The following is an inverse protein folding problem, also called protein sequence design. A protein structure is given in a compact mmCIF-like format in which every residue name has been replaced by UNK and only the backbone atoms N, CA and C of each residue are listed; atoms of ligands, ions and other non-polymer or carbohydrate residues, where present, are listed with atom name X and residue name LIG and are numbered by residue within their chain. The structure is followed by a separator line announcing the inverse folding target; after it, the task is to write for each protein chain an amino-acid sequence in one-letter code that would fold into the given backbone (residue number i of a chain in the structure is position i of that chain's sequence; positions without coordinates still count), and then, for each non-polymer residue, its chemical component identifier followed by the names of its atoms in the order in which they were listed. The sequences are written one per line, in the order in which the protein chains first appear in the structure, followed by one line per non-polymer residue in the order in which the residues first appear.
data_IF_641095692965
#
_entry.id   IF_641095692965
#
_cell.length_a   1.000
_cell.length_b   1.000
_cell.length_c   1.000
_cell.angle_alpha   90.00
_cell.angle_beta   90.00
_cell.angle_gamma   90.00
#
_symmetry.space_group_name_H-M   'P 1'
#
loop_
_entity.id
_entity.type
_entity.pdbx_description
1 polymer ?
#
# COMPACT_ATOMS: atom_id res chain seq x y z
N UNK A 1 21.32 -36.52 17.52
CA UNK A 1 22.15 -37.02 18.26
C UNK A 1 22.61 -38.01 18.42
N UNK A 2 23.74 -38.58 18.51
CA UNK A 2 24.32 -40.06 18.52
C UNK A 2 23.65 -40.63 19.67
N UNK A 3 23.60 -42.32 19.45
CA UNK A 3 23.55 -42.91 21.30
C UNK A 3 24.69 -42.63 21.87
N UNK A 4 24.43 -43.04 23.18
CA UNK A 4 25.45 -43.41 23.87
C UNK A 4 26.96 -44.70 23.50
N UNK A 5 25.86 -45.17 22.71
CA UNK A 5 26.45 -46.56 22.60
C UNK A 5 27.51 -46.31 21.15
N UNK A 6 26.76 -45.49 20.20
CA UNK A 6 27.74 -45.27 18.60
C UNK A 6 28.97 -43.92 19.38
N UNK A 7 28.52 -43.59 19.91
CA UNK A 7 29.76 -42.37 20.98
C UNK A 7 30.93 -43.38 21.56
N UNK A 8 30.51 -44.33 22.44
CA UNK A 8 31.55 -45.14 23.15
C UNK A 8 32.26 -46.20 21.94
N UNK A 9 31.49 -46.78 20.78
CA UNK A 9 32.01 -47.23 20.04
C UNK A 9 33.43 -46.69 19.22
N UNK A 10 32.55 -45.13 19.08
CA UNK A 10 34.07 -44.45 18.33
C UNK A 10 34.95 -43.67 18.61
N UNK A 11 34.56 -43.90 19.84
CA UNK A 11 35.95 -43.36 20.82
C UNK A 11 37.37 -44.62 20.82
N UNK A 12 36.36 -45.54 21.39
CA UNK A 12 37.28 -46.94 21.51
C UNK A 12 37.72 -47.62 20.16
N UNK A 13 37.21 -47.20 18.98
CA UNK A 13 37.92 -47.15 17.77
C UNK A 13 39.10 -46.48 17.38
N UNK A 14 39.25 -45.00 17.93
CA UNK A 14 40.14 -44.37 18.26
C UNK A 14 41.22 -44.39 19.12
N UNK A 15 41.17 -45.49 20.21
CA UNK A 15 42.10 -45.87 20.93
C UNK A 15 41.91 -45.04 22.15
N UNK A 16 41.22 -44.33 22.65
CA UNK A 16 40.50 -43.97 23.69
C UNK A 16 40.88 -44.81 24.85
N UNK A 17 41.02 -43.79 25.67
CA UNK A 17 41.49 -45.33 27.35
C UNK A 17 40.23 -45.88 27.59
N UNK A 18 40.70 -46.73 28.34
CA UNK A 18 39.40 -47.63 28.40
C UNK A 18 38.63 -46.81 29.42
N UNK A 19 37.74 -46.09 29.55
CA UNK A 19 36.64 -45.83 30.58
C UNK A 19 35.55 -47.02 30.67
N UNK A 20 34.50 -46.77 31.34
CA UNK A 20 33.35 -48.00 31.87
C UNK A 20 32.52 -47.17 31.01
N UNK A 21 31.51 -48.01 30.72
CA UNK A 21 30.40 -47.49 29.70
C UNK A 21 30.01 -46.71 31.01
N UNK A 22 29.48 -47.21 32.17
CA UNK A 22 28.82 -46.22 33.46
C UNK A 22 29.25 -45.24 33.31
N UNK A 23 30.67 -44.61 33.18
CA UNK A 23 31.38 -43.47 33.50
C UNK A 23 31.45 -42.97 32.04
N UNK A 24 31.26 -43.36 30.89
CA UNK A 24 30.70 -42.66 29.65
C UNK A 24 28.76 -41.99 30.23
N UNK A 25 28.36 -42.71 30.41
CA UNK A 25 26.85 -42.20 30.83
C UNK A 25 26.85 -40.86 31.80
N UNK A 26 27.57 -41.38 32.39
CA UNK A 26 27.69 -39.98 33.67
C UNK A 26 28.46 -38.99 33.15
N UNK A 27 28.96 -39.08 31.86
CA UNK A 27 29.60 -37.93 31.45
C UNK A 27 29.50 -37.35 30.34
N UNK A 28 27.69 -38.40 29.85
CA UNK A 28 27.09 -37.43 28.28
C UNK A 28 26.03 -37.11 29.19
N UNK A 29 26.04 -35.89 29.67
CA UNK A 29 25.20 -35.00 30.13
C UNK A 29 25.53 -33.35 29.96
N UNK A 30 24.39 -32.40 29.38
CA UNK A 30 24.83 -31.27 29.42
C UNK A 30 25.43 -31.14 27.75
N UNK A 31 26.53 -30.06 27.64
CA UNK A 31 27.09 -29.37 26.68
C UNK A 31 28.42 -30.57 26.55
N UNK A 32 28.71 -31.20 27.45
CA UNK A 32 29.81 -32.36 27.17
C UNK A 32 29.09 -33.37 26.08
N UNK A 33 27.76 -33.65 26.17
CA UNK A 33 27.31 -34.15 25.22
C UNK A 33 27.62 -33.77 23.37
N UNK A 34 27.47 -32.42 23.35
CA UNK A 34 27.68 -31.87 22.08
C UNK A 34 29.44 -31.77 21.66
N UNK A 35 30.17 -31.86 22.49
CA UNK A 35 31.45 -32.25 22.13
C UNK A 35 31.85 -33.38 22.12
N UNK A 36 30.72 -34.53 22.88
CA UNK A 36 31.21 -35.84 22.50
C UNK A 36 30.64 -36.37 21.01
N UNK A 37 29.65 -36.13 20.84
CA UNK A 37 29.17 -36.09 19.48
C UNK A 37 29.80 -35.48 18.88
N UNK A 38 30.13 -34.34 18.42
CA UNK A 38 31.74 -33.53 17.51
C UNK A 38 32.58 -34.08 17.82
N UNK A 39 33.18 -34.62 18.64
CA UNK A 39 34.11 -35.31 18.73
C UNK A 39 33.55 -37.20 17.79
N UNK A 40 33.51 -37.74 18.02
CA UNK A 40 32.48 -38.95 17.35
C UNK A 40 32.70 -38.18 16.01
N UNK A 41 31.88 -37.80 15.74
CA UNK A 41 31.45 -36.73 14.17
C UNK A 41 32.74 -36.82 13.21
N UNK A 42 33.51 -36.06 14.28
CA UNK A 42 34.83 -35.60 13.42
C UNK A 42 36.09 -36.68 13.28
N UNK A 43 35.75 -37.90 14.12
CA UNK A 43 37.20 -38.46 14.11
C UNK A 43 37.17 -39.33 12.76
N UNK A 44 35.79 -39.32 12.41
CA UNK A 44 35.95 -40.74 11.24
C UNK A 44 37.07 -39.94 9.82
N UNK A 45 37.56 -38.84 9.88
CA UNK A 45 38.43 -38.47 8.85
C UNK A 45 39.75 -39.33 9.71
N UNK A 46 40.17 -39.15 10.68
CA UNK A 46 41.14 -40.05 11.15
C UNK A 46 41.34 -41.47 10.83
N UNK A 47 39.77 -42.28 11.08
CA UNK A 47 39.36 -43.86 10.96
C UNK A 47 40.08 -44.24 9.30
N UNK A 48 39.14 -43.12 8.27
CA UNK A 48 39.37 -43.12 7.09
C UNK A 48 40.81 -43.15 6.56
N UNK A 49 41.45 -42.15 7.18
CA UNK A 49 42.93 -42.24 6.54
C UNK A 49 43.83 -43.20 7.51
N UNK A 50 43.58 -43.77 8.43
CA UNK A 50 44.22 -44.72 9.32
C UNK A 50 43.76 -46.33 8.59
N UNK A 51 42.92 -46.17 7.37
CA UNK A 51 42.48 -47.55 6.81
C UNK A 51 43.20 -47.70 5.49
N UNK A 52 43.02 -45.97 5.21
CA UNK A 52 44.22 -45.86 3.94
C UNK A 52 45.55 -46.45 4.15
N UNK A 53 46.08 -45.56 5.08
CA UNK A 53 47.25 -46.21 5.19
C UNK A 53 47.64 -47.77 5.87
N UNK A 54 46.93 -48.48 6.25
CA UNK A 54 46.66 -49.70 6.27
C UNK A 54 46.79 -50.34 5.11
N UNK A 55 45.58 -50.07 4.08
CA UNK A 55 45.56 -50.69 2.65
C UNK A 55 46.87 -50.41 1.60
N UNK A 56 47.67 -49.20 2.14
CA UNK A 56 48.81 -49.11 1.34
C UNK A 56 49.82 -49.77 1.70
N UNK A 57 49.98 -49.77 3.43
CA UNK A 57 50.80 -50.76 3.55
C UNK A 57 50.91 -51.99 3.39
N UNK A 58 49.84 -52.50 3.27
CA UNK A 58 49.41 -54.04 2.70
C UNK A 58 49.66 -54.03 1.35
N UNK A 59 49.37 -53.09 0.72
CA UNK A 59 49.89 -52.66 -0.99
C UNK A 59 51.28 -53.23 -1.01
N UNK A 60 52.20 -52.66 0.09
CA UNK A 60 53.61 -52.67 -0.03
C UNK A 60 53.83 -53.66 0.21
N UNK A 61 53.55 -54.53 1.57
CA UNK A 61 53.90 -55.32 1.76
C UNK A 61 53.43 -56.47 0.70
N UNK A 62 52.42 -56.61 0.12
CA UNK A 62 52.13 -57.50 -1.01
C UNK A 62 53.33 -56.88 -2.31
N UNK A 63 53.48 -56.28 -2.92
CA UNK A 63 54.77 -55.52 -3.84
C UNK A 63 55.62 -56.34 -3.31
N UNK A 64 56.27 -56.12 -2.14
CA UNK A 64 57.24 -56.57 -1.34
C UNK A 64 57.71 -58.12 -1.78
N UNK A 65 56.65 -58.96 -1.67
CA UNK A 65 56.43 -60.58 -1.23
C UNK A 65 56.50 -60.84 -2.86
N UNK A 66 56.08 -60.26 -3.49
CA UNK A 66 56.02 -60.76 -5.31
C UNK A 66 57.45 -60.13 -5.93
N UNK A 67 58.54 -59.88 -5.80
CA UNK A 67 59.59 -59.64 -6.09
C UNK A 67 60.68 -60.60 -5.98
N UNK A 68 60.36 -62.10 -5.76
CA UNK A 68 60.70 -63.07 -5.20
C UNK A 68 60.24 -64.37 -6.10
N UNK A 69 60.54 -64.98 -6.82
CA UNK A 69 59.48 -66.32 -7.49
C UNK A 69 58.03 -66.42 -8.31
N UNK A 70 58.45 -65.78 -9.62
CA UNK A 70 57.41 -66.41 -10.78
C UNK A 70 57.69 -65.59 -12.00
N UNK A 71 59.12 -65.95 -12.62
CA UNK A 71 58.17 -67.32 -13.75
C UNK A 71 57.40 -67.23 -14.78
N UNK A 72 57.90 -65.88 -15.48
CA UNK A 72 57.35 -65.17 -17.31
C UNK A 72 56.13 -65.02 -17.38
N UNK A 73 55.77 -63.87 -17.29
CA UNK A 73 54.53 -63.35 -17.36
C UNK A 73 54.33 -62.33 -18.08
N UNK A 74 53.93 -62.54 -19.67
CA UNK A 74 53.94 -61.62 -20.61
C UNK A 74 54.25 -60.22 -20.17
N UNK A 75 55.10 -59.13 -20.48
CA UNK A 75 55.13 -57.89 -19.83
C UNK A 75 53.70 -56.88 -20.50
N UNK A 76 53.28 -57.76 -21.76
CA UNK A 76 52.05 -56.88 -21.97
C UNK A 76 51.14 -57.14 -21.77
N UNK A 77 51.09 -57.98 -20.71
CA UNK A 77 49.88 -58.72 -20.46
C UNK A 77 49.39 -57.78 -18.79
N UNK A 78 50.89 -57.32 -18.39
CA UNK A 78 51.32 -56.49 -17.20
C UNK A 78 50.32 -55.18 -17.32
N UNK A 79 50.94 -54.78 -18.67
CA UNK A 79 50.73 -53.44 -19.17
C UNK A 79 49.28 -52.77 -19.55
N UNK A 80 48.32 -54.23 -20.18
CA UNK A 80 46.97 -53.98 -20.14
C UNK A 80 46.48 -54.08 -19.06
N UNK A 81 46.79 -54.99 -18.06
CA UNK A 81 46.06 -55.09 -17.01
C UNK A 81 46.38 -53.73 -16.28
N UNK A 82 47.12 -53.20 -16.08
CA UNK A 82 47.73 -51.69 -15.68
C UNK A 82 46.73 -51.10 -16.21
N UNK A 83 46.44 -50.40 -17.29
CA UNK A 83 46.00 -49.71 -18.06
C UNK A 83 44.63 -49.82 -17.89
N UNK A 84 43.48 -51.28 -17.86
CA UNK A 84 42.63 -51.38 -17.59
C UNK A 84 42.27 -50.71 -16.13
N UNK A 85 43.42 -51.51 -15.46
CA UNK A 85 42.73 -50.56 -13.80
C UNK A 85 43.13 -48.78 -14.18
N UNK A 86 44.03 -48.57 -14.50
CA UNK A 86 43.77 -46.88 -14.92
C UNK A 86 42.66 -46.55 -15.45
N UNK A 87 42.00 -47.06 -16.12
CA UNK A 87 40.52 -46.51 -17.31
C UNK A 87 39.44 -46.91 -16.02
N UNK A 88 39.60 -47.71 -15.30
CA UNK A 88 37.95 -48.14 -14.07
C UNK A 88 38.75 -47.27 -13.26
N UNK A 89 40.01 -46.48 -12.63
CA UNK A 89 39.93 -45.92 -11.44
C UNK A 89 39.66 -44.52 -12.14
N UNK A 90 39.61 -44.17 -13.73
CA UNK A 90 39.46 -43.02 -13.90
C UNK A 90 37.93 -42.93 -14.21
N UNK A 91 37.60 -43.86 -14.39
CA UNK A 91 35.87 -44.35 -14.49
C UNK A 91 35.04 -43.67 -13.27
N UNK A 92 35.71 -44.38 -11.97
CA UNK A 92 35.30 -44.31 -10.94
C UNK A 92 35.19 -42.84 -10.25
N UNK A 93 36.46 -41.84 -10.76
CA UNK A 93 36.71 -40.90 -10.26
C UNK A 93 35.65 -39.53 -11.26
N UNK A 94 35.33 -40.08 -12.49
CA UNK A 94 34.35 -39.29 -13.46
C UNK A 94 32.86 -38.85 -12.45
N UNK A 95 32.78 -40.57 -11.67
CA UNK A 95 31.50 -41.11 -11.54
C UNK A 95 31.34 -40.30 -10.35
N UNK A 96 32.34 -39.81 -9.53
CA UNK A 96 32.16 -39.13 -8.51
C UNK A 96 32.33 -37.90 -8.43
N UNK A 97 32.86 -37.41 -9.39
CA UNK A 97 33.06 -35.59 -9.92
C UNK A 97 31.40 -35.20 -9.94
N UNK A 98 30.70 -36.38 -11.42
CA UNK A 98 29.53 -36.02 -11.64
C UNK A 98 28.87 -36.26 -10.54
N UNK A 99 28.98 -37.01 -9.86
CA UNK A 99 28.16 -37.37 -8.39
C UNK A 99 27.81 -35.93 -7.65
N UNK A 100 29.27 -35.21 -7.40
CA UNK A 100 29.46 -33.82 -6.72
C UNK A 100 29.19 -32.51 -7.16
N UNK A 101 29.20 -32.74 -8.55
CA UNK A 101 28.71 -31.71 -9.71
C UNK A 101 26.73 -31.50 -9.68
N UNK A 102 26.33 -32.61 -9.49
CA UNK A 102 24.71 -33.22 -9.35
C UNK A 102 24.47 -32.47 -7.96
N UNK A 103 25.52 -32.75 -6.57
CA UNK A 103 25.25 -32.31 -5.17
C UNK A 103 25.26 -30.69 -5.29
N UNK A 104 26.45 -30.37 -5.71
CA UNK A 104 26.36 -28.75 -5.78
C UNK A 104 25.27 -27.97 -7.12
N UNK A 105 25.24 -29.07 -7.83
CA UNK A 105 23.86 -28.05 -9.25
C UNK A 105 22.38 -27.89 -7.78
N UNK A 106 22.32 -29.06 -7.34
CA UNK A 106 20.91 -29.31 -6.03
C UNK A 106 21.40 -28.15 -5.23
N UNK A 107 22.11 -27.88 -4.43
CA UNK A 107 22.31 -26.96 -3.68
C UNK A 107 22.32 -25.31 -4.00
N UNK A 108 22.70 -25.33 -5.42
CA UNK A 108 22.48 -23.75 -6.12
C UNK A 108 20.78 -23.46 -6.12
N UNK A 109 20.27 -24.82 -7.09
CA UNK A 109 18.69 -24.88 -6.76
C UNK A 109 18.11 -23.77 -5.57
N UNK A 110 18.62 -25.04 -4.11
CA UNK A 110 17.70 -24.61 -3.31
C UNK A 110 18.39 -23.33 -2.74
N UNK A 111 19.51 -22.73 -2.85
CA UNK A 111 19.90 -21.36 -2.61
C UNK A 111 19.09 -19.98 -3.67
N UNK A 112 18.93 -20.36 -4.74
CA UNK A 112 17.75 -19.63 -5.99
C UNK A 112 16.82 -20.11 -5.46
N UNK A 113 15.93 -20.60 -4.93
CA UNK A 113 14.50 -20.61 -3.93
C UNK A 113 14.65 -20.01 -2.87
N UNK A 114 15.76 -20.10 -2.24
CA UNK A 114 15.99 -19.55 -0.85
C UNK A 114 16.32 -17.53 -1.54
N UNK A 115 16.62 -17.17 -1.96
CA UNK A 115 16.83 -15.97 -2.60
C UNK A 115 15.66 -15.27 -3.29
N UNK A 116 15.02 -16.03 -4.14
CA UNK A 116 13.37 -15.74 -4.64
C UNK A 116 12.38 -15.69 -3.48
N UNK A 117 12.51 -16.20 -2.08
CA UNK A 117 11.83 -16.15 -0.84
C UNK A 117 12.06 -15.03 -0.34
N UNK A 118 13.49 -14.65 -0.12
CA UNK A 118 13.68 -14.03 0.52
C UNK A 118 13.90 -12.46 -0.24
N UNK A 119 13.60 -12.83 -1.44
CA UNK A 119 13.48 -11.40 -2.15
C UNK A 119 11.58 -11.11 -2.51
N UNK A 120 11.04 -12.02 -2.20
CA UNK A 120 9.55 -11.78 -2.42
C UNK A 120 9.01 -11.37 -0.63
N UNK A 121 10.00 -11.95 0.45
CA UNK A 121 9.37 -10.86 1.88
C UNK A 121 9.78 -9.78 1.55
N UNK A 122 11.44 -9.46 0.97
CA UNK A 122 11.95 -8.15 1.03
C UNK A 122 10.60 -7.19 0.29
N UNK A 123 10.14 -7.65 -0.79
CA UNK A 123 8.88 -6.68 -1.63
C UNK A 123 7.82 -6.67 -0.68
N UNK A 124 7.05 -7.48 -0.03
CA UNK A 124 5.86 -7.60 0.73
C UNK A 124 6.51 -6.64 1.98
N UNK A 125 7.25 -6.51 2.99
CA UNK A 125 7.86 -5.49 4.00
C UNK A 125 7.92 -4.39 3.29
N UNK A 126 8.34 -4.14 2.19
CA UNK A 126 8.18 -2.73 1.74
C UNK A 126 6.95 -2.03 1.15
N UNK A 127 6.37 -3.17 1.14
CA UNK A 127 4.80 -2.91 0.84
C UNK A 127 3.88 -2.66 2.02
N UNK A 128 4.26 -2.96 2.92
CA UNK A 128 3.67 -3.01 4.24
C UNK A 128 4.33 -1.46 4.93
N UNK A 129 5.44 -1.19 4.84
CA UNK A 129 6.18 -0.02 4.95
C UNK A 129 5.78 1.36 3.96
N UNK A 130 5.28 0.87 2.76
CA UNK A 130 4.41 2.02 2.18
C UNK A 130 3.15 2.01 2.74
N UNK A 131 2.51 1.39 2.63
CA UNK A 131 1.19 0.99 3.47
C UNK A 131 1.06 1.86 5.07
N UNK A 132 2.03 1.30 5.94
CA UNK A 132 2.06 2.53 7.22
C UNK A 132 1.99 3.99 7.13
N UNK A 133 3.68 4.20 6.10
CA UNK A 133 3.71 5.40 6.13
C UNK A 133 2.16 5.99 5.52
N UNK A 134 1.39 5.76 4.82
CA UNK A 134 0.16 6.20 3.74
C UNK A 134 -0.90 6.21 5.42
N UNK A 135 -0.74 5.44 5.96
CA UNK A 135 -1.63 5.59 7.13
C UNK A 135 -1.26 6.58 8.06
N UNK A 136 -0.10 6.49 8.33
CA UNK A 136 0.39 7.53 8.95
C UNK A 136 0.40 9.15 8.85
N UNK A 137 0.35 9.38 7.67
CA UNK A 137 0.27 10.30 6.98
C UNK A 137 -1.55 10.87 6.53
N UNK A 138 -2.57 9.83 6.34
CA UNK A 138 -3.59 9.50 6.75
C UNK A 138 -4.48 10.57 8.07
N UNK A 139 -3.61 9.25 8.90
CA UNK A 139 -3.63 10.03 10.43
C UNK A 139 -3.35 11.44 10.88
N UNK A 140 -2.68 11.95 10.15
CA UNK A 140 -2.37 13.63 10.42
C UNK A 140 -2.89 14.46 9.57
N UNK A 141 -3.61 13.83 8.42
CA UNK A 141 -4.47 14.60 8.00
C UNK A 141 -6.24 14.76 8.82
N UNK A 142 -6.05 13.93 9.25
CA UNK A 142 -7.28 13.33 10.45
C UNK A 142 -6.80 14.10 11.64
N UNK A 143 -5.82 14.55 12.43
CA UNK A 143 -5.71 15.43 13.27
C UNK A 143 -6.21 16.62 13.22
N UNK A 144 -5.40 17.03 11.80
CA UNK A 144 -5.12 18.61 11.34
C UNK A 144 -6.68 18.78 10.92
N UNK A 145 -7.65 18.16 10.77
CA UNK A 145 -9.40 18.57 10.47
C UNK A 145 -9.87 18.37 11.99
N UNK A 146 -9.41 17.45 12.95
CA UNK A 146 -9.84 17.85 14.00
C UNK A 146 -9.61 18.78 14.71
N UNK A 147 -8.43 19.36 14.76
CA UNK A 147 -8.13 20.52 15.33
C UNK A 147 -8.80 21.61 14.48
N UNK A 148 -8.95 22.04 13.11
CA UNK A 148 -10.06 22.67 12.64
C UNK A 148 -11.51 22.50 13.06
N UNK A 149 -12.29 21.26 13.04
CA UNK A 149 -13.48 21.15 13.42
C UNK A 149 -13.88 21.51 15.14
N UNK A 150 -12.68 21.74 16.20
CA UNK A 150 -12.37 22.39 17.04
C UNK A 150 -12.73 23.60 17.40
N UNK A 151 -11.62 24.49 16.23
CA UNK A 151 -11.90 25.55 15.91
C UNK A 151 -13.01 26.59 15.62
N UNK A 152 -13.67 25.89 14.63
CA UNK A 152 -14.93 25.87 14.07
C UNK A 152 -15.95 25.56 15.56
N UNK A 153 -16.26 25.08 16.22
CA UNK A 153 -16.91 24.49 17.32
C UNK A 153 -16.76 25.47 18.46
N UNK A 154 -15.35 26.60 18.46
CA UNK A 154 -14.92 27.37 20.00
C UNK A 154 -15.95 28.43 19.01
N UNK A 155 -15.42 29.45 17.61
CA UNK A 155 -16.03 30.07 16.92
C UNK A 155 -17.45 30.59 16.85
N UNK A 156 -18.46 29.01 16.89
CA UNK A 156 -19.38 29.02 17.03
C UNK A 156 -20.36 29.22 18.14
N UNK A 157 -19.39 28.79 19.46
CA UNK A 157 -19.71 28.97 20.66
C UNK A 157 -19.75 30.36 21.40
N UNK A 158 -18.65 31.59 20.50
CA UNK A 158 -18.33 32.60 20.99
C UNK A 158 -19.69 33.40 20.37
N UNK A 159 -19.63 32.91 19.09
CA UNK A 159 -20.85 33.50 18.10
C UNK A 159 -22.08 33.19 19.20
N UNK A 160 -22.65 32.28 19.69
CA UNK A 160 -23.80 31.90 20.38
C UNK A 160 -23.78 32.71 21.99
N UNK A 161 -22.26 33.29 21.80
CA UNK A 161 -22.47 33.83 23.41
C UNK A 161 -22.44 35.34 22.98
N UNK A 162 -21.99 35.59 21.91
CA UNK A 162 -22.47 37.27 21.32
C UNK A 162 -23.75 37.25 21.34
N UNK A 163 -24.38 36.14 20.28
CA UNK A 163 -25.93 36.31 20.44
C UNK A 163 -26.86 36.47 21.35
N UNK A 164 -26.33 35.77 22.52
CA UNK A 164 -27.27 36.12 23.79
C UNK A 164 -26.48 37.33 24.56
N UNK A 165 -25.76 37.89 24.54
CA UNK A 165 -25.47 39.08 24.73
C UNK A 165 -26.36 40.09 23.91
N UNK A 166 -26.51 39.85 23.25
CA UNK A 166 -27.78 40.96 22.29
C UNK A 166 -28.88 40.69 22.50
N UNK A 167 -29.30 39.90 23.13
CA UNK A 167 -30.79 39.57 23.04
C UNK A 167 -31.79 40.30 24.33
N UNK A 168 -30.39 40.08 25.53
CA UNK A 168 -31.12 40.79 26.67
C UNK A 168 -31.93 42.03 26.64
N UNK A 169 -31.60 43.16 26.00
CA UNK A 169 -32.29 44.35 25.68
C UNK A 169 -33.11 44.90 24.84
N UNK A 170 -33.82 43.91 24.65
CA UNK A 170 -35.22 44.13 23.18
C UNK A 170 -36.06 43.24 23.25
N UNK A 171 -36.85 42.77 23.76
CA UNK A 171 -38.16 41.65 23.53
C UNK A 171 -39.19 42.71 22.39
N UNK A 172 -38.12 42.38 20.81
CA UNK A 172 -39.14 42.45 19.86
C UNK A 172 -39.02 41.10 19.13
N UNK A 173 -40.56 40.65 18.23
CA UNK A 173 -40.52 39.79 18.18
C UNK A 173 -39.97 39.73 16.64
N UNK A 174 -39.49 38.69 16.75
CA UNK A 174 -38.32 38.40 14.91
C UNK A 174 -38.92 38.19 13.94
N UNK A 175 -39.41 38.46 12.56
CA UNK A 175 -39.77 37.92 11.58
C UNK A 175 -38.57 37.27 11.17
N UNK A 176 -38.82 35.40 10.68
CA UNK A 176 -37.82 34.84 9.69
C UNK A 176 -37.65 35.73 8.59
N UNK A 177 -36.60 35.80 8.09
CA UNK A 177 -35.94 36.07 6.90
C UNK A 177 -34.51 35.08 6.54
N UNK A 178 -34.64 34.10 6.04
CA UNK A 178 -34.45 33.15 4.93
C UNK A 178 -33.85 33.96 4.25
N UNK A 179 -32.10 33.78 3.24
CA UNK A 179 -31.61 32.41 2.76
C UNK A 179 -29.90 32.99 2.47
N UNK A 180 -28.81 31.96 1.99
CA UNK A 180 -28.76 31.23 1.33
C UNK A 180 -27.93 30.28 1.73
N UNK A 181 -28.09 29.02 1.49
CA UNK A 181 -27.30 27.65 1.15
C UNK A 181 -28.23 27.23 0.29
N UNK A 182 -27.66 26.83 -1.00
CA UNK A 182 -29.00 26.46 -2.28
C UNK A 182 -29.41 25.04 -1.94
N UNK A 183 -30.33 24.97 -1.21
CA UNK A 183 -30.85 23.71 -1.09
C UNK A 183 -32.35 24.15 -2.20
N UNK A 184 -32.68 23.29 -2.67
CA UNK A 184 -34.00 23.38 -3.92
C UNK A 184 -35.28 24.05 -3.08
N UNK A 185 -35.39 24.99 -2.96
CA UNK A 185 -36.57 25.88 -2.08
C UNK A 185 -38.04 25.04 -2.65
N UNK A 186 -38.95 25.03 -0.88
CA UNK A 186 -40.25 23.98 -1.40
C UNK A 186 -41.28 25.30 -2.20
N UNK A 187 -40.83 26.40 -2.10
CA UNK A 187 -41.55 27.42 -2.55
C UNK A 187 -41.81 27.52 -4.49
N UNK A 188 -40.65 27.13 -4.86
CA UNK A 188 -41.09 26.39 -6.48
C UNK A 188 -41.56 25.28 -6.91
N UNK A 189 -41.35 24.35 -5.94
CA UNK A 189 -42.10 23.30 -5.60
C UNK A 189 -43.99 23.10 -5.37
N UNK A 190 -43.99 24.38 -4.84
CA UNK A 190 -45.74 25.20 -4.48
C UNK A 190 -46.31 25.41 -6.01
N UNK A 191 -45.38 26.17 -6.47
CA UNK A 191 -45.64 27.41 -7.15
C UNK A 191 -45.80 26.46 -8.75
N UNK A 192 -45.06 25.52 -8.96
CA UNK A 192 -45.26 24.38 -10.20
C UNK A 192 -45.87 23.43 -10.04
N UNK A 193 -46.67 23.19 -8.79
CA UNK A 193 -47.61 22.10 -8.44
C UNK A 193 -48.78 23.03 -8.76
N UNK A 194 -48.79 24.22 -8.20
CA UNK A 194 -50.18 24.95 -8.52
C UNK A 194 -50.70 25.15 -9.86
N UNK A 195 -49.60 26.00 -10.67
CA UNK A 195 -49.26 25.74 -12.11
C UNK A 195 -49.32 24.63 -12.93
N UNK A 196 -49.30 23.36 -12.46
CA UNK A 196 -49.57 21.95 -13.09
C UNK A 196 -51.09 22.26 -12.72
N UNK A 197 -51.56 21.93 -11.56
CA UNK A 197 -52.86 21.79 -11.23
C UNK A 197 -53.79 23.08 -12.07
N UNK A 198 -53.74 24.36 -11.99
CA UNK A 198 -54.22 24.95 -12.85
C UNK A 198 -54.50 24.93 -14.53
N UNK A 199 -53.50 24.30 -15.05
CA UNK A 199 -53.13 23.35 -16.30
C UNK A 199 -53.95 22.84 -16.56
N UNK A 200 -53.97 21.45 -15.37
CA UNK A 200 -54.97 20.39 -15.64
C UNK A 200 -56.06 20.93 -15.20
N UNK A 201 -56.44 21.32 -14.72
CA UNK A 201 -58.22 21.61 -14.47
C UNK A 201 -58.85 22.83 -15.55
N UNK A 202 -57.87 23.56 -16.31
CA UNK A 202 -58.03 24.37 -17.66
C UNK A 202 -57.67 23.26 -18.95
N UNK A 203 -57.32 21.94 -18.81
CA UNK A 203 -57.57 21.13 -19.76
C UNK A 203 -58.78 19.83 -19.99
N UNK A 204 -59.13 20.06 -18.13
CA UNK A 204 -60.84 19.12 -18.28
C UNK A 204 -61.60 20.12 -18.56
N UNK A 205 -62.13 21.47 -18.05
CA UNK A 205 -62.91 22.19 -18.44
C UNK A 205 -62.96 22.73 -20.13
N UNK A 206 -61.67 22.49 -20.75
CA UNK A 206 -61.86 22.55 -22.00
C UNK A 206 -61.90 21.07 -22.84
N UNK A 207 -62.09 19.74 -22.01
CA UNK A 207 -62.47 18.53 -22.85
C UNK A 207 -63.64 18.20 -22.25
N UNK A 208 -64.35 19.20 -21.25
CA UNK A 208 -65.87 18.77 -20.68
C UNK A 208 -66.33 19.99 -22.10
N UNK A 209 -66.32 21.30 -22.40
CA UNK A 209 -66.45 21.82 -23.78
C UNK A 209 -66.41 21.24 -25.19
N UNK A 210 -65.57 20.28 -25.20
CA UNK A 210 -65.24 19.56 -26.47
C UNK A 210 -66.44 18.35 -26.27
N UNK A 211 -67.16 17.70 -25.46
CA UNK A 211 -67.92 17.28 -25.36
C UNK A 211 -69.42 17.38 -25.35
N UNK A 212 -69.43 19.26 -25.20
CA UNK A 212 -70.47 19.94 -25.49
C UNK A 212 -71.38 19.93 -27.02
N UNK A 213 -72.25 19.10 -27.10
CA UNK A 213 -73.03 18.83 -28.45
C UNK A 213 -73.20 20.58 -28.86
N UNK A 214 -74.09 21.09 -28.20
CA UNK A 214 -74.06 22.69 -28.18
C UNK A 214 -72.63 23.32 -28.84
N UNK A 215 -71.69 23.38 -28.72
CA UNK A 215 -70.37 23.37 -29.06
C UNK A 215 -70.22 23.66 -30.47
N UNK A 216 -70.79 22.54 -31.25
CA UNK A 216 -70.52 22.74 -32.75
C UNK A 216 -71.73 23.89 -33.48
N UNK A 217 -72.89 23.67 -33.22
CA UNK A 217 -73.89 25.02 -33.29
C UNK A 217 -73.24 26.27 -33.02
N UNK A 218 -72.68 26.36 -32.02
CA UNK A 218 -71.98 27.37 -31.74
C UNK A 218 -70.78 27.93 -32.63
N UNK A 219 -69.71 26.97 -32.70
CA UNK A 219 -68.66 27.43 -33.63
C UNK A 219 -69.24 27.99 -34.98
N UNK A 220 -70.43 26.71 -35.88
CA UNK A 220 -70.61 27.58 -37.18
C UNK A 220 -71.48 28.77 -36.92
N UNK A 221 -72.09 28.79 -36.11
CA UNK A 221 -72.29 30.30 -36.41
C UNK A 221 -71.71 31.21 -36.04
N UNK A 222 -70.67 31.28 -34.82
CA UNK A 222 -69.88 31.73 -35.10
C UNK A 222 -68.47 32.19 -36.55
N UNK A 223 -68.62 30.89 -37.24
CA UNK A 223 -67.71 31.15 -38.32
C UNK A 223 -68.40 31.99 -39.53
N UNK A 224 -69.73 31.63 -39.45
CA UNK A 224 -71.10 32.15 -40.28
C UNK A 224 -70.85 33.87 -40.44
N UNK A 225 -70.97 34.44 -39.20
CA UNK A 225 -70.45 35.58 -38.76
C UNK A 225 -69.47 35.84 -38.91
N UNK A 226 -68.13 35.59 -39.14
CA UNK A 226 -66.67 36.17 -39.56
C UNK A 226 -66.89 35.82 -41.05
N UNK A 227 -67.18 34.89 -41.81
CA UNK A 227 -67.35 35.18 -42.99
C UNK A 227 -68.69 36.34 -43.58
N UNK A 228 -69.36 36.49 -43.12
CA UNK A 228 -70.19 37.90 -43.33
C UNK A 228 -69.09 39.14 -43.15
N UNK A 229 -68.89 39.23 -41.79
CA UNK A 229 -67.30 40.54 -41.68
C UNK A 229 -66.70 40.67 -42.70
N UNK A 230 -66.07 39.19 -42.92
CA UNK A 230 -65.04 39.06 -44.04
C UNK A 230 -65.64 39.52 -45.40
N UNK A 231 -66.55 39.36 -46.06
CA UNK A 231 -67.30 39.76 -47.26
C UNK A 231 -67.60 41.11 -47.20
N UNK A 232 -68.25 41.44 -45.89
CA UNK A 232 -68.38 42.98 -45.93
C UNK A 232 -67.51 44.24 -45.73
N UNK A 233 -65.92 43.68 -45.09
CA UNK A 233 -64.74 44.31 -45.36
C UNK A 233 -64.68 44.54 -47.12
N UNK A 234 -64.26 42.99 -47.66
CA UNK A 234 -64.18 43.29 -48.91
C UNK A 234 -65.07 43.84 -49.78
N UNK A 235 -66.13 44.56 -49.28
CA UNK A 235 -67.71 44.32 -50.58
C UNK A 235 -66.74 43.08 -51.79
N UNK A 236 -67.18 42.25 -50.91
CA UNK A 236 -67.47 41.06 -51.88
C UNK A 236 -68.56 39.98 -51.79
N UNK A 237 -68.87 39.07 -52.57
CA UNK A 237 -69.43 38.12 -52.21
C UNK A 237 -69.35 37.11 -51.23
N UNK A 238 -70.23 36.26 -50.36
CA UNK A 238 -69.20 35.27 -49.70
C UNK A 238 -69.28 34.25 -50.21
N UNK A 239 -69.21 33.74 -51.43
CA UNK A 239 -68.46 32.37 -51.89
C UNK A 239 -67.46 33.00 -52.99
N UNK A 240 -67.34 34.14 -52.74
CA UNK A 240 -65.84 34.81 -53.31
C UNK A 240 -64.53 33.82 -52.97
N UNK A 241 -63.79 33.88 -53.25
CA UNK A 241 -62.32 33.33 -53.80
C UNK A 241 -61.34 33.67 -52.85
N UNK A 242 -61.48 35.19 -52.33
CA UNK A 242 -60.87 35.74 -51.64
C UNK A 242 -61.36 36.40 -50.57
N UNK A 243 -62.54 36.06 -50.19
CA UNK A 243 -63.27 35.74 -48.79
C UNK A 243 -62.96 34.70 -48.17
N UNK A 244 -62.99 33.37 -48.71
CA UNK A 244 -62.87 32.07 -48.57
C UNK A 244 -61.11 32.46 -47.89
N UNK A 245 -59.85 32.59 -48.48
CA UNK A 245 -58.91 33.33 -48.49
C UNK A 245 -58.09 33.71 -47.40
N UNK A 246 -58.95 34.67 -47.24
CA UNK A 246 -58.88 35.29 -46.36
C UNK A 246 -59.58 34.84 -44.62
N UNK A 247 -60.94 34.33 -44.68
CA UNK A 247 -60.97 33.26 -43.70
C UNK A 247 -60.18 32.86 -43.19
N UNK A 248 -59.58 31.57 -43.85
CA UNK A 248 -58.31 30.73 -43.86
C UNK A 248 -56.63 30.92 -43.14
N UNK A 249 -57.13 32.34 -43.55
CA UNK A 249 -55.69 32.50 -42.80
C UNK A 249 -56.42 33.38 -41.43
N UNK A 250 -56.94 34.21 -41.35
CA UNK A 250 -57.71 34.40 -40.18
C UNK A 250 -57.69 32.72 -39.04
N UNK A 251 -58.02 32.08 -39.27
CA UNK A 251 -58.73 30.47 -39.08
C UNK A 251 -56.99 30.15 -38.58
N UNK A 252 -56.14 29.83 -39.57
CA UNK A 252 -55.06 29.87 -39.08
C UNK A 252 -54.12 30.28 -38.27
N UNK A 253 -54.20 31.75 -38.06
CA UNK A 253 -54.02 32.36 -37.02
C UNK A 253 -54.28 32.44 -35.96
N UNK A 254 -55.72 32.24 -35.79
CA UNK A 254 -56.60 31.94 -34.41
C UNK A 254 -56.48 30.57 -34.22
N UNK A 255 -55.99 29.24 -34.75
CA UNK A 255 -55.77 28.08 -34.70
C UNK A 255 -54.28 28.31 -33.62
N UNK A 256 -53.60 28.83 -34.40
CA UNK A 256 -51.72 28.61 -33.75
C UNK A 256 -51.44 29.34 -32.27
N UNK A 257 -52.48 30.94 -32.79
CA UNK A 257 -52.87 31.37 -31.09
C UNK A 257 -53.78 30.20 -29.90
N UNK A 258 -54.65 29.53 -30.71
CA UNK A 258 -55.16 28.67 -30.06
C UNK A 258 -54.45 27.38 -28.98
N UNK A 259 -53.40 27.08 -30.08
CA UNK A 259 -52.05 26.08 -29.87
C UNK A 259 -51.14 26.33 -28.55
N UNK A 260 -50.41 27.43 -28.82
CA UNK A 260 -49.87 28.41 -27.84
C UNK A 260 -50.18 28.41 -26.57
N UNK A 261 -51.76 29.00 -26.67
CA UNK A 261 -52.26 29.33 -25.27
C UNK A 261 -52.74 28.32 -24.47
N UNK A 262 -52.80 27.27 -25.21
CA UNK A 262 -53.49 25.58 -24.77
C UNK A 262 -51.47 24.83 -23.72
N UNK A 263 -50.76 25.11 -24.69
CA UNK A 263 -49.56 24.79 -24.20
C UNK A 263 -49.24 25.24 -22.25
N UNK A 264 -48.59 24.05 -22.05
CA UNK A 264 -48.21 24.63 -20.63
C UNK A 264 -46.81 25.45 -20.72
N UNK A 265 -46.80 26.93 -20.09
CA UNK A 265 -45.60 27.66 -19.94
C UNK A 265 -45.55 27.49 -18.68
N UNK A 266 -44.27 26.67 -18.09
CA UNK A 266 -43.82 26.87 -17.13
C UNK A 266 -43.58 28.10 -16.34
N UNK A 267 -44.15 28.90 -14.92
CA UNK A 267 -43.30 29.95 -14.64
C UNK A 267 -42.11 30.01 -13.94
N UNK A 268 -41.58 29.24 -14.11
CA UNK A 268 -39.68 29.08 -14.04
C UNK A 268 -38.83 29.94 -15.04
N UNK A 269 -38.35 30.42 -15.06
CA UNK A 269 -37.40 31.48 -16.32
C UNK A 269 -36.80 30.31 -17.15
N UNK A 270 -37.06 30.15 -18.36
CA UNK A 270 -36.77 28.97 -19.09
C UNK A 270 -34.82 30.30 -18.98
N UNK A 271 -34.19 29.66 -18.68
CA UNK A 271 -32.76 29.76 -18.61
C UNK A 271 -32.08 29.00 -18.44
N UNK A 272 -31.34 28.61 -19.58
CA UNK A 272 -30.87 27.28 -19.35
C UNK A 272 -31.06 26.02 -19.75
N UNK A 273 -31.24 26.04 -21.47
CA UNK A 273 -30.76 24.40 -21.49
C UNK A 273 -31.67 23.26 -21.33
N UNK A 274 -32.83 22.98 -21.88
CA UNK A 274 -33.47 21.51 -22.06
C UNK A 274 -32.36 20.82 -22.26
N UNK A 275 -31.19 20.38 -20.87
CA UNK A 275 -30.87 19.26 -21.12
C UNK A 275 -31.99 17.87 -21.00
N UNK A 276 -31.68 17.50 -21.81
CA UNK A 276 -32.71 16.28 -22.09
C UNK A 276 -33.10 15.18 -21.05
N UNK A 277 -33.67 14.76 -20.79
CA UNK A 277 -34.29 14.03 -19.36
C UNK A 277 -33.73 12.51 -19.73
N UNK A 278 -33.27 12.55 -20.50
CA UNK A 278 -32.39 11.26 -20.66
C UNK A 278 -30.96 11.59 -20.27
N UNK A 279 -30.21 13.04 -20.40
CA UNK A 279 -29.10 13.30 -19.88
C UNK A 279 -29.23 13.28 -18.60
N UNK A 280 -30.21 13.72 -18.36
CA UNK A 280 -29.91 14.14 -16.08
C UNK A 280 -29.92 12.42 -16.02
N UNK A 281 -30.63 11.58 -16.48
CA UNK A 281 -30.99 10.27 -15.86
C UNK A 281 -29.64 9.39 -16.01
N UNK A 282 -28.70 9.63 -17.52
CA UNK A 282 -27.55 9.03 -17.72
C UNK A 282 -26.64 9.52 -16.79
N UNK A 283 -26.71 11.04 -16.10
CA UNK A 283 -25.51 11.37 -15.04
C UNK A 283 -26.01 10.74 -13.75
N UNK A 284 -27.29 10.34 -13.62
CA UNK A 284 -27.84 10.11 -12.48
C UNK A 284 -27.73 8.60 -12.22
N UNK A 285 -27.49 7.62 -13.75
CA UNK A 285 -27.59 6.42 -12.59
C UNK A 285 -25.52 6.23 -13.28
N UNK A 286 -25.09 7.18 -13.84
CA UNK A 286 -23.49 7.31 -13.89
C UNK A 286 -22.52 7.25 -12.32
N UNK A 287 -23.68 8.44 -11.96
CA UNK A 287 -23.21 8.72 -10.39
C UNK A 287 -23.56 7.28 -9.37
N UNK A 288 -24.82 6.64 -9.43
CA UNK A 288 -25.15 5.98 -8.64
C UNK A 288 -23.78 4.84 -8.61
N UNK A 289 -23.45 5.00 -10.02
CA UNK A 289 -22.70 3.41 -10.15
C UNK A 289 -21.11 3.81 -9.55
N UNK A 290 -21.16 5.34 -9.66
CA UNK A 290 -20.06 5.84 -9.09
C UNK A 290 -19.96 5.60 -7.29
N UNK A 291 -20.79 5.90 -6.93
CA UNK A 291 -20.85 5.93 -5.32
C UNK A 291 -20.85 4.40 -4.83
N UNK A 292 -21.79 3.47 -6.13
CA UNK A 292 -21.73 2.18 -5.56
C UNK A 292 -20.66 1.17 -5.34
N UNK A 293 -19.47 1.68 -6.84
CA UNK A 293 -18.22 1.47 -6.80
C UNK A 293 -17.41 2.02 -5.47
N UNK A 294 -17.44 3.22 -4.91
CA UNK A 294 -16.92 3.58 -3.61
C UNK A 294 -17.56 3.01 -2.19
N UNK A 295 -18.63 2.33 -2.30
CA UNK A 295 -19.23 2.02 -0.98
C UNK A 295 -18.72 0.41 -0.99
N UNK A 296 -18.28 -0.20 -2.62
CA UNK A 296 -17.82 -1.56 -2.40
C UNK A 296 -16.25 -1.52 -1.86
N UNK A 297 -15.67 -0.29 -2.43
CA UNK A 297 -14.03 -0.21 -1.94
C UNK A 297 -14.12 0.35 -1.08
N UNK A 298 -14.82 0.83 -0.16
CA UNK A 298 -14.94 1.34 1.69
C UNK A 298 -15.26 -0.26 2.02
N UNK A 299 -15.93 -0.91 1.60
CA UNK A 299 -16.09 -2.08 2.52
C UNK A 299 -14.93 -3.24 2.30
N UNK A 300 -14.61 -3.30 1.03
CA UNK A 300 -13.08 -4.38 1.05
C UNK A 300 -12.56 -3.82 1.78
N UNK A 301 -12.35 -2.33 2.27
CA UNK A 301 -10.99 -1.84 2.75
C UNK A 301 -11.37 -1.95 4.44
N UNK A 302 -12.81 -1.75 4.97
CA UNK A 302 -13.18 -2.02 6.10
C UNK A 302 -12.93 -3.50 6.55
N UNK A 303 -12.78 -4.68 5.50
CA UNK A 303 -12.56 -6.00 5.59
C UNK A 303 -11.13 -6.08 6.04
N UNK A 304 -10.21 -5.43 4.90
CA UNK A 304 -8.98 -6.01 5.24
C UNK A 304 -8.35 -5.03 6.26
N UNK A 305 -8.69 -3.71 6.61
CA UNK A 305 -8.45 -3.54 8.58
C UNK A 305 -8.49 -4.48 9.44
N UNK A 306 -10.18 -4.77 9.16
CA UNK A 306 -10.07 -6.18 9.86
C UNK A 306 -9.02 -6.70 10.20
N UNK A 307 -8.70 -7.61 9.14
CA UNK A 307 -8.34 -8.63 8.62
C UNK A 307 -6.27 -8.30 9.43
N UNK A 308 -5.91 -7.07 9.23
CA UNK A 308 -5.02 -6.87 9.45
C UNK A 308 -5.18 -6.42 11.07
N UNK A 309 -5.85 -5.81 11.96
CA UNK A 309 -6.02 -5.82 13.21
C UNK A 309 -5.85 -7.35 13.64
N UNK A 310 -6.81 -8.47 13.16
CA UNK A 310 -6.50 -9.86 13.61
C UNK A 310 -5.24 -10.11 13.60
N UNK A 311 -4.79 -10.05 12.61
CA UNK A 311 -3.05 -10.75 12.05
C UNK A 311 -2.04 -10.10 13.54
N UNK A 312 -2.35 -9.09 13.23
CA UNK A 312 -1.30 -7.76 14.58
C UNK A 312 -2.06 -8.51 15.86
N UNK A 313 -3.03 -8.76 16.26
CA UNK A 313 -3.69 -9.34 17.54
C UNK A 313 -2.80 -10.86 17.97
N UNK A 314 -2.64 -11.56 16.79
CA UNK A 314 -2.65 -12.97 16.58
C UNK A 314 -1.10 -12.75 16.54
N UNK A 315 -0.17 -11.86 16.43
CA UNK A 315 1.12 -11.79 16.14
C UNK A 315 1.72 -11.20 17.61
N UNK A 316 0.88 -10.27 18.54
CA UNK A 316 0.89 -9.60 19.56
C UNK A 316 1.17 -10.97 20.89
N UNK A 317 0.09 -11.88 20.74
CA UNK A 317 -0.35 -12.74 21.24
C UNK A 317 0.38 -14.12 21.30
N UNK A 318 0.65 -14.45 19.97
CA UNK A 318 1.32 -15.61 19.89
C UNK A 318 3.20 -15.84 19.43
N UNK A 319 3.56 -15.05 18.56
CA UNK A 319 4.74 -14.58 18.13
C UNK A 319 5.62 -13.61 19.41
N UNK A 320 5.21 -12.26 19.59
CA UNK A 320 6.08 -11.92 19.94
C UNK A 320 6.12 -12.30 21.81
N UNK A 321 5.72 -13.03 22.44
CA UNK A 321 6.37 -13.80 23.47
C UNK A 321 7.33 -14.63 23.84
N UNK A 322 7.43 -15.25 22.55
CA UNK A 322 8.43 -16.20 22.27
C UNK A 322 9.83 -15.98 21.34
N UNK A 323 9.00 -14.68 20.89
CA UNK A 323 10.68 -14.03 19.77
C UNK A 323 11.55 -13.16 21.59
N UNK A 324 10.41 -12.57 21.96
CA UNK A 324 10.89 -11.71 23.24
C UNK A 324 11.79 -13.15 24.56
N UNK A 325 11.16 -14.36 24.34
CA UNK A 325 11.70 -15.30 24.92
C UNK A 325 13.29 -15.72 24.39
N UNK A 326 13.44 -16.08 22.91
CA UNK A 326 14.26 -16.42 22.25
C UNK A 326 15.54 -15.32 22.38
N UNK A 327 15.26 -13.98 22.50
CA UNK A 327 16.06 -13.02 22.36
C UNK A 327 16.23 -12.91 23.81
N UNK A 328 15.56 -13.50 24.92
CA UNK A 328 16.40 -13.01 26.57
C UNK A 328 16.86 -14.09 26.33
N UNK A 329 16.67 -15.59 26.12
CA UNK A 329 18.02 -16.62 25.99
C UNK A 329 19.04 -16.48 25.62
N UNK A 330 19.05 -15.80 24.13
CA UNK A 330 20.32 -15.63 23.39
C UNK A 330 21.02 -14.33 24.44
N UNK A 331 20.17 -13.32 24.94
CA UNK A 331 21.23 -12.24 25.48
C UNK A 331 21.83 -12.76 27.12
N UNK A 332 20.99 -13.77 27.53
CA UNK A 332 21.30 -14.73 28.54
C UNK A 332 22.92 -15.52 28.22
N UNK A 333 22.85 -15.63 26.91
CA UNK A 333 24.34 -16.77 26.40
C UNK A 333 25.10 -16.00 26.30
N UNK A 334 24.86 -14.62 25.40
CA UNK A 334 26.12 -13.77 25.54
C UNK A 334 26.52 -13.67 26.69
N UNK A 335 25.79 -12.87 27.50
CA UNK A 335 25.98 -12.17 28.66
C UNK A 335 27.26 -13.55 29.39
N UNK A 336 26.58 -14.91 29.74
CA UNK A 336 27.76 -16.02 29.75
C UNK A 336 28.77 -15.55 28.77
N UNK A 337 28.64 -15.60 28.04
CA UNK A 337 29.89 -15.57 27.19
C UNK A 337 30.86 -14.44 27.53
N UNK A 338 30.42 -13.07 27.97
CA UNK A 338 31.07 -11.94 28.34
C UNK A 338 32.03 -12.16 29.49
N UNK A 339 30.84 -13.38 30.27
CA UNK A 339 31.43 -13.39 32.00
C UNK A 339 32.72 -14.13 31.57
N UNK A 340 32.40 -15.10 30.75
CA UNK A 340 33.79 -16.04 30.89
C UNK A 340 35.06 -15.50 30.38
N UNK A 341 34.45 -14.54 29.72
CA UNK A 341 36.08 -13.54 29.42
C UNK A 341 36.44 -12.87 30.31
N UNK A 342 35.72 -12.16 31.05
CA UNK A 342 36.09 -11.44 31.60
C UNK A 342 36.70 -12.17 33.27
N UNK A 343 36.19 -13.33 33.25
CA UNK A 343 37.16 -14.35 33.98
C UNK A 343 38.64 -14.84 33.52
N UNK A 344 38.59 -14.75 32.24
CA UNK A 344 40.03 -15.53 31.54
C UNK A 344 40.41 -14.42 31.63
N UNK A 345 40.04 -13.24 31.38
CA UNK A 345 40.73 -11.43 31.82
C UNK A 345 41.54 -11.58 33.19
N UNK A 346 40.77 -12.08 34.20
CA UNK A 346 41.21 -12.11 35.84
C UNK A 346 41.64 -12.49 35.82
N UNK A 347 41.37 -14.26 35.44
CA UNK A 347 42.71 -14.98 35.98
C UNK A 347 43.90 -15.24 35.02
N UNK A 348 43.90 -14.38 33.89
CA UNK A 348 45.02 -14.09 33.47
C UNK A 348 46.04 -13.12 34.09
N UNK A 349 45.44 -11.86 34.59
CA UNK A 349 46.02 -10.95 35.31
C UNK A 349 46.47 -11.86 36.71
N UNK A 350 45.91 -12.04 37.08
CA UNK A 350 46.31 -12.69 38.49
C UNK A 350 47.61 -13.54 38.34
N UNK A 351 47.81 -14.46 37.43
CA UNK A 351 48.87 -15.41 36.89
C UNK A 351 50.01 -14.59 36.85
N UNK A 352 50.40 -13.26 36.15
CA UNK A 352 51.13 -12.00 35.47
C UNK A 352 51.49 -11.97 37.18
N UNK A 353 50.69 -11.31 38.14
CA UNK A 353 50.89 -10.82 39.49
C UNK A 353 51.52 -12.15 40.14
N UNK A 354 51.26 -13.55 40.14
CA UNK A 354 51.46 -14.30 41.24
C UNK A 354 53.36 -14.88 40.65
N UNK A 355 54.19 -14.74 39.10
CA UNK A 355 55.15 -14.49 39.08
C UNK A 355 56.44 -13.49 39.12
N UNK A 356 55.82 -12.54 40.01
CA UNK A 356 56.74 -11.43 40.24
C UNK A 356 57.72 -11.65 41.22
N UNK A 357 57.47 -12.47 41.76
CA UNK A 357 58.03 -12.78 43.42
C UNK A 357 59.68 -13.85 43.19
N UNK A 358 59.84 -14.63 42.09
CA UNK A 358 60.96 -15.28 41.81
C UNK A 358 61.80 -14.88 40.77
N UNK A 359 63.18 -13.90 40.90
CA UNK A 359 63.74 -13.58 39.47
C UNK A 359 64.25 -15.21 39.10
N UNK A 360 64.19 -14.69 37.52
CA UNK A 360 65.35 -14.79 36.90
C UNK A 360 65.07 -13.88 35.53
N UNK A 361 65.84 -13.23 35.38
CA UNK A 361 65.97 -12.60 33.67
C UNK A 361 66.22 -13.83 32.49
N UNK A 362 65.22 -14.60 32.38
CA UNK A 362 65.07 -15.23 30.79
C UNK A 362 63.06 -14.64 30.19
N UNK A 363 64.01 -13.67 29.09
CA UNK A 363 62.92 -13.92 27.95
C UNK A 363 61.55 -13.72 27.99
N UNK A 364 61.12 -12.58 28.35
CA UNK A 364 58.95 -12.14 27.88
C UNK A 364 59.47 -11.11 26.62
N UNK A 365 60.34 -11.86 25.40
CA UNK A 365 60.04 -11.83 24.17
C UNK A 365 59.24 -12.97 23.35
N UNK A 366 57.81 -12.74 23.71
CA UNK A 366 56.60 -12.59 22.51
C UNK A 366 55.29 -12.33 22.86
N UNK A 367 55.45 -11.21 23.24
CA UNK A 367 54.55 -10.38 23.41
C UNK A 367 53.99 -9.59 22.08
N UNK A 368 53.35 -10.43 20.67
CA UNK A 368 53.13 -9.23 19.69
C UNK A 368 53.03 -7.53 20.53
N UNK A 369 54.19 -7.05 20.06
CA UNK A 369 54.72 -5.55 20.48
C UNK A 369 53.55 -5.11 20.15
N UNK A 370 53.19 -3.64 20.66
CA UNK A 370 52.15 -3.09 20.11
C UNK A 370 52.26 -2.28 18.70
N UNK A 371 53.14 -2.05 18.05
CA UNK A 371 53.28 -1.83 16.75
C UNK A 371 53.03 -2.99 15.79
N UNK A 372 53.07 -3.95 16.67
CA UNK A 372 52.77 -5.35 15.41
C UNK A 372 51.06 -5.68 15.90
N UNK A 373 50.43 -5.42 16.63
CA UNK A 373 48.91 -5.32 16.90
C UNK A 373 48.53 -4.04 16.42
N UNK A 374 49.63 -3.47 16.01
CA UNK A 374 49.03 -2.03 15.17
C UNK A 374 48.71 -2.27 13.84
N UNK A 375 49.60 -2.56 13.03
CA UNK A 375 50.10 -3.26 12.13
C UNK A 375 49.13 -4.44 11.81
N UNK A 376 48.38 -5.30 12.62
CA UNK A 376 47.56 -6.04 12.32
C UNK A 376 45.79 -5.43 12.37
N UNK A 377 46.13 -4.52 13.04
CA UNK A 377 44.73 -3.83 12.83
C UNK A 377 44.76 -2.90 11.82
N UNK A 378 45.40 -2.07 11.31
CA UNK A 378 45.75 -1.17 9.92
C UNK A 378 45.48 -1.91 8.77
N UNK A 379 45.94 -3.47 8.98
CA UNK A 379 45.76 -4.36 7.71
C UNK A 379 44.46 -5.17 7.87
N UNK A 380 43.82 -5.14 8.74
CA UNK A 380 42.46 -5.48 8.81
C UNK A 380 41.58 -4.60 8.24
N UNK A 381 41.78 -2.99 8.62
CA UNK A 381 40.98 -1.79 8.01
C UNK A 381 41.79 -2.14 6.45
N UNK A 382 42.55 -2.43 5.80
CA UNK A 382 43.07 -2.31 4.86
C UNK A 382 42.11 -3.42 4.00
N UNK A 383 42.35 -4.90 4.27
CA UNK A 383 41.32 -5.46 3.85
C UNK A 383 39.64 -5.67 3.66
N UNK A 384 39.11 -4.69 4.72
CA UNK A 384 37.66 -4.43 4.95
C UNK A 384 37.71 -3.45 3.82
N UNK A 385 38.31 -2.30 3.99
CA UNK A 385 38.30 -1.28 2.85
C UNK A 385 38.41 -1.67 1.31
N UNK A 386 39.19 -2.76 0.84
CA UNK A 386 39.36 -3.20 -0.22
C UNK A 386 37.98 -4.33 -0.56
N UNK A 387 37.69 -5.13 0.19
CA UNK A 387 36.16 -6.10 0.33
C UNK A 387 34.85 -4.94 0.41
N UNK A 388 34.83 -3.21 0.88
CA UNK A 388 34.32 -2.67 0.56
C UNK A 388 34.07 -2.18 -0.39
N UNK A 389 35.20 -1.86 -1.26
CA UNK A 389 35.65 -1.04 -2.45
C UNK A 389 35.18 -2.29 -3.26
N UNK A 390 35.13 -3.61 -3.36
CA UNK A 390 34.80 -4.65 -4.34
C UNK A 390 33.35 -4.22 -4.19
N UNK A 391 32.55 -4.63 -3.04
CA UNK A 391 31.28 -4.82 -2.89
C UNK A 391 30.90 -3.47 -4.12
N UNK A 392 31.42 -2.07 -3.91
CA UNK A 392 30.87 -1.18 -4.37
C UNK A 392 31.04 -1.32 -5.95
N UNK A 393 32.08 -1.90 -6.12
CA UNK A 393 32.70 -2.42 -7.83
C UNK A 393 31.78 -3.53 -8.38
N UNK A 394 31.36 -4.30 -7.20
CA UNK A 394 30.63 -5.91 -8.09
C UNK A 394 28.90 -5.40 -8.04
N UNK A 395 28.55 -4.17 -7.24
CA UNK A 395 27.22 -3.85 -7.20
C UNK A 395 27.18 -2.67 -8.75
N UNK A 396 28.12 -2.71 -9.43
CA UNK A 396 28.50 -2.23 -10.64
C UNK A 396 28.08 -3.24 -11.94
N UNK A 397 28.77 -4.62 -11.26
CA UNK A 397 28.88 -5.28 -12.30
C UNK A 397 27.28 -6.44 -11.94
N UNK A 398 26.60 -6.13 -10.85
CA UNK A 398 25.65 -6.44 -11.18
C UNK A 398 24.05 -5.50 -11.24
N UNK A 399 25.02 -4.83 -12.53
CA UNK A 399 23.81 -3.80 -12.98
C UNK A 399 22.71 -4.72 -13.99
N UNK A 400 21.73 -4.90 -13.86
CA UNK A 400 20.55 -5.37 -14.59
C UNK A 400 21.02 -5.03 -16.19
N UNK A 401 21.07 -5.71 -17.10
CA UNK A 401 21.10 -5.18 -18.54
C UNK A 401 20.58 -3.58 -18.64
N UNK A 402 21.44 -2.36 -19.50
CA UNK A 402 21.11 -1.44 -19.90
C UNK A 402 20.10 -0.89 -20.43
N UNK A 403 19.08 -1.92 -20.95
CA UNK A 403 17.69 -1.89 -20.88
C UNK A 403 16.71 -1.97 -19.85
N UNK A 404 17.12 -2.29 -18.72
CA UNK A 404 16.48 -2.15 -17.82
C UNK A 404 16.78 -1.07 -16.79
N UNK A 405 17.64 -0.33 -17.27
CA UNK A 405 18.18 1.37 -16.17
C UNK A 405 17.43 2.04 -17.13
N UNK A 406 16.86 2.08 -19.01
CA UNK A 406 16.28 2.75 -19.71
C UNK A 406 14.74 2.86 -19.26
N UNK A 407 14.69 1.67 -18.94
CA UNK A 407 12.66 1.45 -18.76
C UNK A 407 12.55 1.66 -16.90
N UNK A 408 13.61 1.73 -16.64
CA UNK A 408 13.45 2.23 -14.98
C UNK A 408 13.91 3.77 -14.84
N UNK A 409 14.61 4.66 -15.64
CA UNK A 409 14.38 6.12 -16.14
C UNK A 409 13.41 6.57 -16.94
N UNK A 410 12.59 5.87 -17.59
CA UNK A 410 11.50 6.18 -18.31
C UNK A 410 10.21 6.07 -17.78
N UNK A 411 10.24 5.41 -16.38
CA UNK A 411 9.28 5.17 -15.48
C UNK A 411 9.07 6.07 -14.71
N UNK A 412 9.92 6.07 -14.05
CA UNK A 412 10.53 7.18 -13.12
C UNK A 412 10.17 8.57 -13.68
N UNK A 413 10.14 9.44 -15.07
CA UNK A 413 9.81 10.28 -15.93
C UNK A 413 8.61 10.25 -15.86
N UNK A 414 8.02 9.26 -16.35
CA UNK A 414 6.17 9.47 -16.60
C UNK A 414 5.74 9.24 -15.16
N UNK A 415 6.16 8.63 -13.72
CA UNK A 415 5.72 9.24 -12.54
C UNK A 415 6.08 11.04 -12.37
N UNK A 416 7.36 11.21 -12.37
CA UNK A 416 7.51 12.89 -12.02
C UNK A 416 6.44 13.35 -13.01
N UNK A 417 6.54 13.34 -13.97
CA UNK A 417 5.62 13.84 -15.06
C UNK A 417 3.65 13.95 -14.48
N UNK A 418 3.59 12.65 -14.11
CA UNK A 418 2.23 12.65 -13.59
C UNK A 418 1.85 13.46 -11.84
N UNK A 419 3.16 13.10 -11.10
CA UNK A 419 3.32 14.07 -10.31
C UNK A 419 3.24 15.63 -10.17
N UNK A 420 3.99 15.85 -11.59
CA UNK A 420 3.71 17.38 -11.89
C UNK A 420 2.57 18.18 -12.26
N UNK A 421 1.46 16.81 -13.14
CA UNK A 421 0.13 17.10 -13.05
C UNK A 421 -0.80 17.36 -11.92
N UNK A 422 -0.52 16.43 -11.22
CA UNK A 422 -1.37 16.13 -10.23
C UNK A 422 -1.46 17.25 -9.08
N UNK A 423 0.01 18.21 -8.53
CA UNK A 423 0.24 19.07 -7.87
C UNK A 423 0.19 20.23 -8.59
N UNK A 424 -0.14 20.66 -9.99
CA UNK A 424 -0.76 21.45 -10.66
C UNK A 424 -2.32 21.38 -10.47
N UNK A 425 -3.31 20.26 -10.65
CA UNK A 425 -4.41 20.09 -9.97
C UNK A 425 -4.41 20.54 -8.82
N UNK A 426 -3.80 20.53 -7.84
CA UNK A 426 -3.69 20.54 -6.30
C UNK A 426 -3.88 21.88 -6.63
N UNK A 427 -2.86 22.50 -7.04
CA UNK A 427 -2.85 23.89 -6.67
C UNK A 427 -3.63 24.94 -7.49
N UNK A 428 -4.27 24.28 -8.48
CA UNK A 428 -5.58 25.02 -9.18
C UNK A 428 -6.79 25.08 -8.13
N UNK A 429 -6.83 23.88 -7.39
CA UNK A 429 -8.09 23.64 -6.85
C UNK A 429 -7.70 24.69 -5.57
N UNK A 430 -6.53 24.48 -4.87
CA UNK A 430 -6.52 25.89 -3.70
C UNK A 430 -6.89 26.88 -4.29
N UNK A 431 -5.96 27.53 -5.48
CA UNK A 431 -5.98 28.89 -5.65
C UNK A 431 -8.17 29.05 -6.12
N UNK A 432 -8.54 28.55 -6.10
CA UNK A 432 -10.39 28.21 -6.57
C UNK A 432 -10.70 28.67 -5.53
N UNK A 433 -10.08 27.71 -3.97
CA UNK A 433 -10.43 28.01 -2.52
C UNK A 433 -10.70 29.21 -1.79
N UNK A 434 -9.13 29.69 -1.98
CA UNK A 434 -9.07 31.02 -1.52
C UNK A 434 -9.36 31.52 -2.16
N UNK A 435 -9.54 32.02 -3.93
CA UNK A 435 -10.21 33.05 -4.23
C UNK A 435 -12.22 33.13 -3.75
N UNK A 436 -12.57 31.58 -3.66
CA UNK A 436 -13.40 31.61 -3.29
C UNK A 436 -14.10 32.12 -1.34
N UNK A 437 -12.88 32.18 -1.02
CA UNK A 437 -12.92 32.40 0.91
C UNK A 437 -12.85 34.00 0.57
N UNK A 438 -11.62 34.62 -0.39
CA UNK A 438 -11.58 35.82 -0.21
C UNK A 438 -12.98 36.63 -1.09
N UNK A 439 -13.97 35.39 -1.56
CA UNK A 439 -15.26 36.09 -2.47
C UNK A 439 -16.29 36.25 -1.01
N UNK A 440 -16.01 35.07 -0.16
CA UNK A 440 -17.05 34.73 1.16
C UNK A 440 -16.76 36.41 2.13
N UNK A 441 -15.00 36.62 2.25
CA UNK A 441 -14.97 37.87 2.90
C UNK A 441 -15.89 39.04 2.49
N UNK A 442 -15.62 39.37 1.34
CA UNK A 442 -16.40 40.44 0.90
C UNK A 442 -17.84 40.18 0.97
N UNK A 443 -18.51 39.53 1.21
CA UNK A 443 -19.95 39.19 1.52
C UNK A 443 -19.69 39.55 3.30
N UNK A 444 -19.17 38.64 3.69
CA UNK A 444 -19.16 39.34 5.40
C UNK A 444 -18.89 40.87 5.23
N UNK A 445 -18.29 41.34 4.62
CA UNK A 445 -18.25 43.03 4.64
C UNK A 445 -19.10 43.43 4.37
N UNK A 446 -20.48 42.96 3.27
CA UNK A 446 -21.25 43.56 3.16
C UNK A 446 -22.18 43.27 3.87
N UNK A 447 -22.20 42.11 4.64
CA UNK A 447 -23.55 41.78 5.79
C UNK A 447 -23.15 42.86 6.75
N UNK A 448 -22.12 43.03 7.44
CA UNK A 448 -21.75 43.60 8.36
C UNK A 448 -22.01 45.64 7.96
N UNK A 449 -22.02 45.79 7.11
CA UNK A 449 -22.50 47.06 6.51
C UNK A 449 -23.64 47.05 6.36
N UNK A 450 -24.64 46.35 5.83
CA UNK A 450 -26.27 46.42 5.99
C UNK A 450 -26.41 45.88 7.33
N UNK A 451 -25.86 45.61 8.19
CA UNK A 451 -26.21 45.18 9.60
C UNK A 451 -25.93 46.69 10.09
N UNK A 452 -25.15 47.40 10.31
CA UNK A 452 -24.84 48.81 9.99
C UNK A 452 -26.10 49.75 9.59
N UNK A 453 -26.07 49.64 8.33
CA UNK A 453 -26.98 50.64 7.65
C UNK A 453 -28.41 50.19 7.65
N UNK A 454 -29.18 48.95 8.14
CA UNK A 454 -30.23 49.01 9.32
C UNK A 454 -30.10 48.99 10.43
N UNK A 455 -29.01 49.79 11.11
CA UNK A 455 -29.11 50.26 12.73
C UNK A 455 -29.16 51.56 12.82
N UNK A 456 -29.02 52.14 11.71
CA UNK A 456 -28.93 53.81 11.22
C UNK A 456 -30.64 54.12 11.19
N UNK A 457 -31.10 53.03 9.92
CA UNK A 457 -32.34 53.46 9.67
C UNK A 457 -33.12 52.92 11.13
N UNK A 458 -33.25 52.42 11.79
CA UNK A 458 -33.90 51.90 12.85
C UNK A 458 -33.67 52.70 14.31
N UNK A 459 -32.63 53.06 14.17
CA UNK A 459 -32.39 54.54 15.11
C UNK A 459 -32.91 55.79 14.66
N UNK A 460 -32.92 55.97 13.66
CA UNK A 460 -33.96 57.36 12.86
C UNK A 460 -35.25 57.71 13.55
N UNK A 461 -35.32 59.26 14.29
CA UNK A 461 -36.00 59.40 14.77
C UNK A 461 -37.70 59.76 14.19
N UNK A 462 -37.80 59.11 12.93
CA UNK A 462 -39.32 59.56 12.00
C UNK A 462 -39.77 58.39 12.44
N UNK A 463 -39.63 56.70 12.88
CA UNK A 463 -40.36 56.09 12.90
C UNK A 463 -41.37 55.89 14.42
N UNK A 464 -40.98 56.77 15.67
CA UNK A 464 -41.25 57.05 16.79
C UNK A 464 -42.64 58.17 16.76
N UNK A 465 -43.53 57.95 16.12
CA UNK A 465 -44.90 58.96 16.32
C UNK A 465 -46.20 57.96 16.60
#
# INVERSE_FOLDING_TARGET
MMTIDEVYAALRDVGAPLTSREDLERLYHGRMVELLDFVATNLPGRRGAAAARGAIQTYREQERSHTSSNGDVDPLYHRVQRAHAQVKTSQIALQQLEATREKQASKIGELEEKEKALQDQLETERLTALLLQVLERNEEIRKARFVEILKLLEELREKVRESQKTSIVGGVTLPLSEKVIEVPRAEYTRDTVAALQTHSLRLSRLSTLAKDHGLKARTQAAEARLLDLIAHSKNSDRDDPEVSAAYQKCFAAAKSRAEMSVQYRSPNPTESECEEIQGISDRVSQRESEVQSLADHASALTLACARAIQGNAAFTKETAPQLREALQNEASAAQGHVDTLRLSIVSHAAKLESKRSYGHDRALHQGRSFPQTLADVERVFSDTQETEAFLKSADRLLSPDAVAVESHHSMTALYAKAEAETSEKIRKLLERKTAKADAGRVLLEDIERLIAESAIIASSPWYTN
#
